data_IF_637292308822
#
_entry.id   IF_637292308822
#
_cell.length_a   1.000
_cell.length_b   1.000
_cell.length_c   1.000
_cell.angle_alpha   90.00
_cell.angle_beta   90.00
_cell.angle_gamma   90.00
#
_symmetry.space_group_name_H-M   'P 1'
#
loop_
_entity.id
_entity.type
_entity.pdbx_description
1 polymer ?
#
# COMPACT_ATOMS: atom_id res chain seq x y z
N UNK A 1 -7.29 -0.11 -47.32
CA UNK A 1 -5.56 -0.28 -47.04
C UNK A 1 -5.11 0.40 -46.53
N UNK A 2 -5.35 1.72 -46.96
CA UNK A 2 -4.72 3.47 -46.82
C UNK A 2 -4.90 3.47 -45.26
N UNK A 3 -6.09 3.33 -44.17
CA UNK A 3 -5.92 3.68 -42.88
C UNK A 3 -5.29 3.35 -42.22
N UNK A 4 -5.02 1.97 -42.69
CA UNK A 4 -4.44 0.49 -41.74
C UNK A 4 -2.79 1.25 -41.76
N UNK A 5 -2.19 1.80 -42.80
CA UNK A 5 -0.94 2.02 -43.26
C UNK A 5 -0.98 3.89 -42.74
N UNK A 6 -1.81 4.76 -42.83
CA UNK A 6 -2.08 5.95 -41.84
C UNK A 6 -1.59 5.49 -40.42
N UNK A 7 -2.73 5.16 -39.86
CA UNK A 7 -2.45 4.71 -38.53
C UNK A 7 -0.98 4.23 -38.06
N UNK A 8 -0.54 3.08 -38.35
CA UNK A 8 0.78 2.54 -38.48
C UNK A 8 1.95 3.52 -38.58
N UNK A 9 1.63 4.44 -39.50
CA UNK A 9 2.79 5.77 -39.84
C UNK A 9 2.48 6.87 -38.61
N UNK A 10 1.46 7.04 -37.91
CA UNK A 10 1.38 8.20 -36.63
C UNK A 10 1.92 7.67 -35.74
N UNK A 11 1.82 5.93 -35.27
CA UNK A 11 2.47 5.25 -34.15
C UNK A 11 4.12 5.36 -34.64
N UNK A 12 4.76 5.21 -35.78
CA UNK A 12 6.31 5.74 -35.81
C UNK A 12 6.88 6.59 -35.81
N UNK A 13 5.96 7.46 -36.00
CA UNK A 13 6.16 8.96 -36.20
C UNK A 13 6.19 9.81 -34.71
N UNK A 14 5.20 8.94 -34.15
CA UNK A 14 5.41 9.55 -32.49
C UNK A 14 6.50 9.08 -31.31
N UNK A 15 6.62 7.52 -31.97
CA UNK A 15 7.90 6.84 -31.15
C UNK A 15 9.16 7.60 -32.06
N UNK A 16 9.49 7.79 -33.17
CA UNK A 16 10.30 8.46 -33.40
C UNK A 16 10.21 9.96 -32.51
N UNK A 17 9.75 10.83 -32.74
CA UNK A 17 9.61 11.96 -32.08
C UNK A 17 9.91 12.04 -30.32
N UNK A 18 9.00 10.72 -29.39
CA UNK A 18 8.96 10.71 -28.37
C UNK A 18 10.12 10.38 -27.69
N UNK A 19 11.07 9.11 -28.54
CA UNK A 19 12.15 8.63 -28.27
C UNK A 19 13.58 9.22 -27.57
N UNK A 20 14.08 9.00 -26.53
CA UNK A 20 15.27 9.63 -26.50
C UNK A 20 16.60 8.77 -26.48
N UNK A 21 16.35 7.93 -27.08
CA UNK A 21 17.46 7.28 -28.36
C UNK A 21 17.91 7.30 -29.25
N UNK A 22 18.98 7.28 -30.24
CA UNK A 22 19.31 7.97 -31.06
C UNK A 22 18.60 6.41 -32.49
N UNK A 23 17.72 7.11 -33.06
CA UNK A 23 17.24 6.33 -33.97
C UNK A 23 17.04 6.37 -35.51
N UNK A 24 17.74 5.35 -35.68
CA UNK A 24 18.35 6.28 -38.09
C UNK A 24 17.62 4.43 -38.47
N UNK A 25 16.84 4.88 -39.78
CA UNK A 25 16.30 3.50 -40.66
C UNK A 25 17.39 4.10 -41.76
N UNK A 26 17.67 3.03 -42.57
CA UNK A 26 18.23 3.06 -43.83
C UNK A 26 17.81 1.70 -44.59
N UNK A 27 18.23 2.39 -45.91
CA UNK A 27 18.12 1.49 -46.92
C UNK A 27 19.04 0.09 -47.31
N UNK A 28 18.87 -0.89 -48.13
CA UNK A 28 19.63 -2.07 -47.99
C UNK A 28 21.37 -1.14 -48.37
N UNK A 29 20.74 -0.41 -49.34
CA UNK A 29 21.97 0.76 -50.15
C UNK A 29 22.80 1.66 -49.19
N UNK A 30 22.08 1.57 -48.03
CA UNK A 30 22.90 2.42 -46.88
C UNK A 30 22.38 4.45 -46.69
N UNK A 31 21.49 4.06 -47.31
CA UNK A 31 20.74 5.36 -47.34
C UNK A 31 19.97 5.64 -46.60
N UNK A 32 20.40 7.09 -45.55
CA UNK A 32 18.71 7.31 -44.80
C UNK A 32 17.71 7.33 -44.85
N UNK A 33 16.91 6.68 -44.62
CA UNK A 33 15.42 6.75 -44.99
C UNK A 33 15.22 8.31 -44.24
N UNK A 34 14.97 7.57 -42.41
CA UNK A 34 14.33 8.52 -41.76
C UNK A 34 15.56 8.47 -40.24
N UNK A 35 15.25 9.49 -39.50
CA UNK A 35 16.18 9.70 -38.36
C UNK A 35 15.42 10.37 -37.49
N UNK A 36 15.01 10.24 -35.86
CA UNK A 36 14.35 10.77 -34.89
C UNK A 36 14.96 12.26 -34.71
N UNK A 37 14.29 13.35 -34.40
CA UNK A 37 14.85 14.46 -34.01
C UNK A 37 15.47 14.24 -32.86
N UNK A 38 15.87 13.61 -32.08
CA UNK A 38 16.80 13.79 -31.25
C UNK A 38 18.22 13.31 -31.70
N UNK A 39 18.56 12.35 -32.57
CA UNK A 39 19.57 12.25 -33.74
C UNK A 39 20.01 13.69 -33.88
N UNK A 40 18.75 14.31 -34.54
CA UNK A 40 19.17 15.64 -35.20
C UNK A 40 19.48 16.71 -34.46
N UNK A 41 18.97 16.83 -33.50
CA UNK A 41 18.83 18.18 -32.03
C UNK A 41 20.70 17.73 -31.62
N UNK A 42 20.96 16.22 -30.98
CA UNK A 42 21.88 15.96 -30.46
C UNK A 42 23.29 16.54 -31.26
N UNK A 43 23.29 16.53 -32.84
CA UNK A 43 24.27 16.28 -33.48
C UNK A 43 24.19 17.60 -34.22
N UNK A 44 23.06 18.70 -33.96
CA UNK A 44 22.83 19.56 -34.32
C UNK A 44 23.23 19.51 -36.39
N UNK A 45 22.14 19.06 -36.77
CA UNK A 45 22.43 18.92 -38.04
C UNK A 45 21.01 18.76 -38.71
N UNK A 46 20.62 19.74 -39.74
CA UNK A 46 19.11 19.36 -40.51
C UNK A 46 19.12 18.28 -41.03
N UNK A 47 18.03 17.66 -41.53
CA UNK A 47 17.14 16.81 -41.95
C UNK A 47 17.67 16.14 -43.42
N UNK A 48 18.16 17.19 -44.47
CA UNK A 48 18.36 17.18 -45.90
C UNK A 48 20.10 17.38 -45.77
N UNK A 49 20.56 17.22 -44.49
CA UNK A 49 22.13 17.07 -44.57
C UNK A 49 22.75 15.54 -44.85
N UNK A 50 21.29 15.15 -43.85
CA UNK A 50 21.46 13.71 -43.36
C UNK A 50 21.73 12.34 -44.64
N UNK A 51 20.40 13.32 -45.80
CA UNK A 51 20.17 12.61 -46.42
C UNK A 51 21.38 12.12 -47.55
N UNK A 52 22.53 12.51 -47.23
CA UNK A 52 23.58 12.10 -47.60
C UNK A 52 24.15 10.40 -47.62
N UNK A 53 23.67 9.92 -46.98
CA UNK A 53 23.93 8.52 -46.24
C UNK A 53 24.52 8.48 -45.03
N UNK A 54 24.32 7.27 -44.39
CA UNK A 54 24.61 7.38 -43.12
C UNK A 54 26.22 6.85 -42.95
N UNK A 55 26.90 6.16 -44.08
CA UNK A 55 28.68 5.94 -44.35
C UNK A 55 29.20 7.93 -44.35
N UNK A 56 28.67 8.64 -45.14
CA UNK A 56 29.65 9.51 -44.58
C UNK A 56 29.92 10.26 -43.47
N UNK A 57 28.93 9.73 -42.61
CA UNK A 57 28.80 10.24 -41.55
C UNK A 57 30.18 9.22 -40.42
N UNK A 58 30.41 8.49 -40.67
CA UNK A 58 30.81 6.85 -40.11
C UNK A 58 32.65 7.36 -40.43
N UNK A 59 33.24 6.87 -39.38
CA UNK A 59 34.60 6.38 -39.72
C UNK A 59 34.56 5.41 -40.39
N UNK A 60 36.11 4.99 -41.16
CA UNK A 60 36.70 4.20 -41.77
C UNK A 60 36.09 2.45 -40.91
N UNK A 61 36.64 2.46 -39.83
CA UNK A 61 36.26 1.05 -39.18
C UNK A 61 34.65 0.83 -38.88
N UNK A 62 34.00 1.86 -38.71
CA UNK A 62 32.79 1.81 -39.05
C UNK A 62 31.88 1.65 -40.16
N UNK A 63 32.33 2.32 -41.43
CA UNK A 63 32.01 1.71 -42.49
C UNK A 63 32.23 0.34 -43.15
N UNK A 64 32.91 -0.18 -42.52
CA UNK A 64 33.29 -1.71 -43.31
C UNK A 64 32.19 -2.61 -41.86
N UNK A 65 31.88 -2.32 -40.51
CA UNK A 65 30.73 -3.11 -39.97
C UNK A 65 29.55 -2.58 -40.64
N UNK A 66 29.03 -1.39 -40.99
CA UNK A 66 27.66 -1.50 -41.64
C UNK A 66 27.75 -1.77 -42.97
N UNK A 67 28.89 -2.29 -43.65
CA UNK A 67 29.00 -3.05 -45.03
C UNK A 67 28.55 -4.20 -44.68
N UNK A 68 29.94 -4.90 -43.84
CA UNK A 68 29.03 -6.44 -43.39
C UNK A 68 27.35 -6.62 -42.61
N UNK A 69 26.87 -5.62 -42.09
CA UNK A 69 25.53 -5.86 -41.94
C UNK A 69 24.67 -5.76 -42.77
N UNK A 70 24.73 -5.06 -43.88
CA UNK A 70 24.28 -4.84 -45.13
C UNK A 70 24.64 -6.18 -45.56
N UNK A 71 25.34 -6.98 -46.13
CA UNK A 71 25.66 -8.24 -46.33
C UNK A 71 25.14 -9.66 -46.24
N UNK A 72 24.82 -9.33 -44.28
CA UNK A 72 24.73 -10.24 -43.62
C UNK A 72 23.27 -10.20 -43.43
N UNK A 73 22.26 -9.32 -43.55
CA UNK A 73 21.42 -8.54 -42.96
C UNK A 73 19.85 -9.55 -43.40
N UNK A 74 20.75 -10.64 -44.60
CA UNK A 74 19.68 -11.54 -44.82
C UNK A 74 19.69 -12.54 -44.16
N UNK A 75 20.37 -13.17 -43.67
CA UNK A 75 21.04 -14.08 -43.16
C UNK A 75 20.72 -13.98 -41.62
N UNK A 76 21.02 -12.69 -40.99
CA UNK A 76 20.64 -12.87 -39.53
C UNK A 76 20.05 -11.17 -39.75
N UNK A 77 18.62 -11.40 -39.45
CA UNK A 77 17.29 -10.78 -39.08
C UNK A 77 17.16 -9.19 -38.17
N UNK A 78 18.62 -9.63 -36.82
CA UNK A 78 18.91 -8.85 -36.49
C UNK A 78 20.68 -8.55 -35.76
N UNK A 79 20.65 -7.54 -35.08
CA UNK A 79 22.47 -7.96 -34.27
C UNK A 79 22.65 -7.04 -33.14
N UNK A 80 23.62 -6.57 -33.15
CA UNK A 80 24.50 -5.41 -32.66
C UNK A 80 24.90 -4.56 -33.24
N UNK A 81 25.22 -3.30 -33.09
CA UNK A 81 26.36 -2.18 -33.80
C UNK A 81 26.69 -1.68 -32.62
N UNK A 82 27.98 -1.08 -33.22
CA UNK A 82 29.03 0.20 -32.31
C UNK A 82 29.52 1.11 -33.66
N UNK A 83 29.07 2.16 -34.02
CA UNK A 83 29.27 2.92 -35.13
C UNK A 83 30.01 4.37 -34.28
N UNK A 84 31.02 4.42 -34.89
CA UNK A 84 31.63 6.04 -34.62
C UNK A 84 31.08 6.98 -35.43
N UNK A 85 30.69 7.91 -35.14
CA UNK A 85 29.94 8.94 -36.18
C UNK A 85 30.53 9.77 -36.07
N UNK A 86 30.89 10.70 -37.40
CA UNK A 86 31.86 11.83 -37.49
C UNK A 86 31.48 12.61 -37.65
N UNK A 87 30.66 14.13 -37.25
CA UNK A 87 29.86 14.74 -37.63
C UNK A 87 30.74 16.59 -37.02
N UNK A 88 30.59 17.65 -37.96
CA UNK A 88 30.92 18.43 -37.19
C UNK A 88 32.40 18.65 -36.56
N UNK A 89 33.29 18.00 -37.10
CA UNK A 89 34.41 17.82 -36.50
C UNK A 89 34.81 17.11 -34.94
N UNK A 90 33.70 16.57 -34.92
CA UNK A 90 33.16 15.41 -33.24
C UNK A 90 33.23 14.20 -33.70
N UNK A 91 34.01 13.42 -33.12
CA UNK A 91 33.61 11.53 -32.98
C UNK A 91 32.45 11.48 -31.75
N UNK A 92 31.15 10.55 -32.07
CA UNK A 92 30.80 10.08 -31.15
C UNK A 92 30.69 8.82 -30.90
N UNK A 93 30.71 8.01 -30.47
CA UNK A 93 30.28 6.21 -30.56
C UNK A 93 29.22 6.22 -29.88
N UNK A 94 28.19 5.10 -30.95
CA UNK A 94 26.90 4.89 -30.81
C UNK A 94 26.98 3.35 -30.50
N UNK A 95 26.42 2.90 -29.91
CA UNK A 95 26.17 1.33 -29.74
C UNK A 95 24.69 1.18 -29.55
N UNK A 96 24.52 0.29 -29.64
CA UNK A 96 22.51 -0.17 -30.28
C UNK A 96 22.33 -1.74 -30.62
N UNK A 97 21.40 -1.92 -30.85
CA UNK A 97 20.58 -2.92 -31.55
C UNK A 97 20.30 -2.49 -32.78
N UNK A 98 20.49 -3.60 -34.05
CA UNK A 98 19.51 -3.22 -35.55
C UNK A 98 18.72 -4.73 -35.89
N UNK A 99 17.92 -4.01 -36.38
CA UNK A 99 17.13 -5.10 -36.92
C UNK A 99 16.41 -5.23 -38.29
N UNK A 100 16.29 -5.93 -38.97
CA UNK A 100 15.46 -5.99 -40.44
C UNK A 100 13.97 -5.78 -40.34
N UNK A 101 13.22 -4.63 -41.13
CA UNK A 101 11.24 -4.22 -40.66
C UNK A 101 11.30 -4.03 -42.14
N UNK A 102 10.25 -3.67 -42.08
CA UNK A 102 9.51 -2.58 -43.08
C UNK A 102 8.95 -1.85 -42.75
N UNK A 103 8.95 -0.73 -43.51
CA UNK A 103 8.62 0.80 -43.05
C UNK A 103 8.15 1.65 -44.81
N UNK A 104 6.75 1.83 -44.82
CA UNK A 104 6.12 1.81 -45.57
C UNK A 104 6.28 1.10 -47.14
N UNK A 105 5.96 0.02 -46.91
CA UNK A 105 6.20 -1.59 -47.41
C UNK A 105 7.39 -1.36 -48.30
N UNK A 106 8.52 -0.58 -47.86
CA UNK A 106 9.87 -0.99 -48.28
C UNK A 106 10.59 -1.33 -47.22
N UNK A 107 11.52 -2.68 -47.34
CA UNK A 107 12.27 -2.95 -46.59
C UNK A 107 13.68 -2.17 -46.36
N UNK A 108 13.65 -1.86 -44.98
CA UNK A 108 14.31 -1.76 -43.93
C UNK A 108 15.61 -2.18 -43.08
N UNK A 109 16.51 -1.43 -42.40
CA UNK A 109 17.11 -1.52 -41.34
C UNK A 109 16.68 -0.54 -40.17
N UNK A 110 16.29 -0.92 -39.01
CA UNK A 110 16.31 0.27 -37.89
C UNK A 110 17.50 -0.11 -37.18
N UNK A 111 17.75 0.97 -36.94
CA UNK A 111 18.98 1.26 -35.95
C UNK A 111 18.56 1.97 -34.41
N UNK A 112 18.49 1.62 -33.66
CA UNK A 112 18.58 1.93 -32.08
C UNK A 112 19.24 1.57 -30.94
N UNK A 113 19.82 3.29 -30.55
CA UNK A 113 21.12 3.06 -30.00
C UNK A 113 21.31 4.19 -29.41
N UNK A 114 22.63 4.57 -28.29
CA UNK A 114 22.56 5.30 -27.56
C UNK A 114 24.39 5.67 -27.60
N UNK A 115 25.11 6.99 -27.08
CA UNK A 115 25.93 7.32 -26.86
C UNK A 115 26.90 6.51 -26.15
N UNK A 116 28.35 5.72 -26.32
CA UNK A 116 29.49 5.23 -25.90
C UNK A 116 29.69 5.94 -24.91
N UNK A 117 30.17 7.59 -25.45
CA UNK A 117 30.94 8.44 -24.69
C UNK A 117 30.14 8.29 -23.25
N UNK A 118 28.76 8.30 -22.88
CA UNK A 118 27.65 8.61 -22.30
C UNK A 118 27.51 7.02 -21.22
N UNK A 119 28.84 6.72 -21.04
CA UNK A 119 29.15 5.79 -20.17
C UNK A 119 28.66 6.48 -18.37
N UNK A 120 28.55 8.07 -18.11
CA UNK A 120 28.44 8.90 -17.39
C UNK A 120 26.92 8.51 -16.93
N UNK A 121 26.34 8.27 -18.12
CA UNK A 121 24.57 8.37 -17.61
C UNK A 121 23.91 6.96 -17.58
N UNK A 122 24.38 5.98 -18.04
CA UNK A 122 23.98 4.47 -17.80
C UNK A 122 24.90 4.21 -16.77
N UNK A 123 26.04 4.43 -16.14
CA UNK A 123 26.55 4.12 -15.23
C UNK A 123 25.75 5.39 -14.02
N UNK A 124 25.44 6.98 -14.20
CA UNK A 124 24.67 7.58 -13.29
C UNK A 124 23.54 7.07 -13.39
N UNK A 125 22.92 6.52 -14.05
CA UNK A 125 21.51 5.70 -14.18
C UNK A 125 21.67 4.54 -13.01
N UNK A 126 22.57 3.64 -13.44
CA UNK A 126 22.90 2.37 -12.74
C UNK A 126 23.00 2.62 -11.57
N UNK A 127 23.95 3.55 -10.71
CA UNK A 127 24.58 4.21 -10.13
C UNK A 127 23.17 5.44 -8.97
N UNK A 128 22.61 5.92 -9.82
CA UNK A 128 20.78 6.79 -8.97
C UNK A 128 20.22 5.36 -9.31
N UNK A 129 20.14 4.96 -9.84
CA UNK A 129 19.08 3.74 -9.45
C UNK A 129 19.51 2.65 -9.02
N UNK A 130 21.01 2.45 -8.30
CA UNK A 130 21.30 1.63 -7.57
C UNK A 130 21.76 2.25 -5.94
N UNK A 131 22.19 3.24 -6.16
CA UNK A 131 21.82 4.15 -5.06
C UNK A 131 20.42 4.23 -4.79
N UNK A 132 19.58 4.98 -5.43
CA UNK A 132 17.98 5.09 -5.38
C UNK A 132 17.81 3.83 -4.64
N UNK A 133 18.07 2.69 -5.14
CA UNK A 133 17.44 1.49 -4.56
C UNK A 133 18.06 1.17 -3.45
N UNK A 134 19.60 1.58 -3.14
CA UNK A 134 20.03 1.83 -1.75
C UNK A 134 19.57 2.31 -0.83
N UNK A 135 19.10 3.63 -1.31
CA UNK A 135 17.93 4.74 -0.20
C UNK A 135 16.94 3.96 -0.41
N UNK A 136 16.38 3.53 -0.74
CA UNK A 136 14.52 3.09 -0.50
C UNK A 136 14.35 1.92 -0.40
N UNK A 137 15.60 0.52 0.03
CA UNK A 137 15.56 -0.51 0.45
C UNK A 137 16.42 -0.08 1.89
N UNK A 138 17.71 0.20 1.62
CA UNK A 138 18.29 -0.10 3.31
C UNK A 138 17.87 1.09 3.80
N UNK A 139 17.74 2.32 3.43
CA UNK A 139 17.11 3.16 4.41
C UNK A 139 15.55 3.26 4.47
N UNK A 140 14.84 2.17 3.91
CA UNK A 140 13.70 1.82 4.57
C UNK A 140 13.00 2.04 6.12
N UNK A 141 12.35 2.41 6.45
CA UNK A 141 11.97 2.25 7.99
C UNK A 141 11.21 0.56 7.79
N UNK A 142 10.66 0.50 6.72
CA UNK A 142 9.66 -1.53 6.91
C UNK A 142 10.63 -2.18 6.80
N UNK A 143 10.41 -3.48 6.95
CA UNK A 143 11.40 -4.52 7.04
C UNK A 143 11.19 -4.91 5.84
N UNK A 144 12.48 -5.20 5.02
CA UNK A 144 12.28 -6.06 3.63
C UNK A 144 13.15 -6.68 3.37
N UNK A 145 12.85 -7.92 2.49
CA UNK A 145 14.10 -9.41 2.25
C UNK A 145 13.65 -8.96 0.88
N UNK A 146 14.18 -10.52 0.52
CA UNK A 146 14.30 -10.64 -0.96
C UNK A 146 14.59 -11.88 -1.31
N UNK A 147 13.83 -12.76 -1.38
CA UNK A 147 13.62 -14.48 -1.71
C UNK A 147 14.13 -15.01 -2.99
N UNK A 148 14.88 -15.63 -3.03
CA UNK A 148 14.63 -16.53 -4.13
C UNK A 148 13.37 -17.17 -4.93
N UNK A 149 12.58 -17.75 -6.02
CA UNK A 149 11.69 -18.20 -6.48
C UNK A 149 11.87 -19.47 -6.28
N UNK A 150 13.84 -20.24 -6.61
CA UNK A 150 14.27 -21.22 -6.81
C UNK A 150 13.76 -22.33 -5.84
N UNK A 151 14.80 -21.86 -4.82
CA UNK A 151 14.91 -22.33 -3.54
C UNK A 151 14.62 -21.67 -2.23
N UNK A 152 13.47 -20.13 -2.42
CA UNK A 152 13.39 -19.09 -1.27
C UNK A 152 14.45 -19.31 -0.58
N UNK A 153 15.76 -19.14 -0.96
CA UNK A 153 16.94 -18.82 -0.27
C UNK A 153 16.86 -16.95 -0.21
N UNK A 154 17.68 -16.59 0.74
CA UNK A 154 17.70 -15.27 0.90
C UNK A 154 18.45 -14.83 0.27
N UNK A 155 17.86 -13.57 -1.40
CA UNK A 155 18.76 -13.33 -2.09
C UNK A 155 19.51 -11.54 -1.36
N UNK A 156 18.82 -10.90 -0.46
CA UNK A 156 18.87 -9.40 -0.13
C UNK A 156 18.36 -9.29 1.05
N UNK A 157 18.51 -8.80 2.07
CA UNK A 157 17.65 -7.73 3.40
C UNK A 157 18.10 -6.70 3.76
N UNK A 158 17.27 -5.47 4.18
CA UNK A 158 17.85 -4.23 4.19
C UNK A 158 18.24 -4.02 5.84
N UNK A 159 18.69 -3.24 6.43
CA UNK A 159 18.87 -2.65 7.10
C UNK A 159 17.45 -2.54 8.58
N UNK A 160 16.72 -2.41 8.64
CA UNK A 160 15.86 -3.04 9.18
C UNK A 160 14.95 -4.19 9.47
N UNK A 161 15.41 -5.14 8.24
CA UNK A 161 15.43 -6.54 8.79
C UNK A 161 16.30 -6.86 9.45
N UNK A 162 17.87 -6.25 9.49
CA UNK A 162 18.82 -6.38 10.71
C UNK A 162 18.67 -6.50 11.85
N UNK A 163 18.17 -5.24 12.22
CA UNK A 163 17.75 -4.91 13.11
C UNK A 163 16.92 -5.22 13.67
N UNK A 164 15.27 -5.81 12.57
CA UNK A 164 14.08 -5.92 13.77
C UNK A 164 14.01 -8.03 14.25
N UNK A 165 15.01 -8.30 12.86
CA UNK A 165 15.50 -9.53 13.01
C UNK A 165 16.06 -10.06 14.35
N UNK A 166 17.32 -9.49 14.11
CA UNK A 166 18.88 -9.87 14.75
C UNK A 166 19.27 -10.29 14.46
N UNK A 167 19.07 -11.13 13.18
CA UNK A 167 20.31 -11.92 12.09
C UNK A 167 20.94 -11.14 11.36
N UNK A 168 22.32 -11.16 11.16
CA UNK A 168 23.28 -10.50 10.30
C UNK A 168 23.51 -10.79 8.83
N UNK A 169 23.24 -10.16 7.51
CA UNK A 169 22.94 -10.41 6.57
C UNK A 169 24.03 -11.37 5.98
N UNK A 170 25.05 -11.43 6.44
CA UNK A 170 26.38 -12.64 6.79
C UNK A 170 25.97 -14.09 6.87
N UNK A 171 24.91 -13.94 7.98
CA UNK A 171 24.49 -15.32 8.95
C UNK A 171 23.18 -16.00 7.57
N UNK A 172 22.29 -15.11 6.91
CA UNK A 172 21.23 -15.29 6.06
C UNK A 172 21.39 -15.61 4.79
N UNK A 173 22.21 -14.49 4.34
CA UNK A 173 22.27 -14.86 2.60
C UNK A 173 22.25 -15.91 2.01
N UNK A 174 21.66 -16.71 0.86
CA UNK A 174 22.16 -17.76 0.55
C UNK A 174 21.32 -19.12 1.57
N UNK A 175 20.77 -18.58 2.72
CA UNK A 175 20.02 -19.71 3.34
C UNK A 175 19.08 -19.51 2.75
N UNK A 176 18.09 -21.15 2.99
CA UNK A 176 16.51 -21.01 2.90
C UNK A 176 16.12 -20.27 4.11
N UNK A 177 14.52 -19.82 3.22
CA UNK A 177 13.99 -19.40 5.01
C UNK A 177 13.04 -19.76 5.66
N UNK A 178 13.59 -21.75 5.06
CA UNK A 178 12.52 -22.79 5.89
C UNK A 178 13.53 -23.55 6.92
N UNK A 179 14.83 -22.78 6.62
CA UNK A 179 16.17 -23.27 7.67
C UNK A 179 16.33 -22.28 8.62
N UNK A 180 16.22 -21.01 8.31
CA UNK A 180 16.07 -19.62 9.90
C UNK A 180 15.08 -19.64 10.38
N UNK A 181 13.99 -20.37 10.31
CA UNK A 181 12.79 -20.94 10.69
C UNK A 181 12.08 -19.29 11.48
N UNK A 182 11.92 -18.16 10.71
CA UNK A 182 11.86 -16.58 10.85
C UNK A 182 9.91 -16.60 11.24
N UNK A 183 9.59 -17.93 10.91
CA UNK A 183 7.73 -17.97 11.13
C UNK A 183 7.39 -18.58 12.16
N UNK A 184 6.29 -17.98 13.12
CA UNK A 184 6.10 -19.21 14.58
C UNK A 184 5.13 -20.26 13.41
N UNK A 185 5.82 -21.56 13.66
CA UNK A 185 5.08 -22.64 13.29
C UNK A 185 3.69 -22.72 14.03
N UNK A 186 3.53 -22.29 15.23
CA UNK A 186 1.75 -22.23 15.74
C UNK A 186 1.06 -21.31 14.75
N UNK A 187 1.66 -21.44 13.95
CA UNK A 187 0.53 -19.78 13.08
C UNK A 187 0.28 -20.73 11.84
N UNK A 188 -1.34 -20.83 11.49
CA UNK A 188 -1.62 -21.48 10.71
C UNK A 188 -1.56 -21.08 9.47
N UNK A 189 -1.14 -19.82 9.08
CA UNK A 189 -1.12 -19.05 8.06
C UNK A 189 0.25 -18.53 7.72
N UNK A 190 1.16 -18.78 8.78
CA UNK A 190 3.16 -18.98 8.81
C UNK A 190 3.16 -20.24 8.03
N UNK A 191 2.60 -21.38 8.25
CA UNK A 191 2.82 -22.92 7.68
C UNK A 191 2.61 -22.04 6.26
N UNK A 192 1.59 -21.79 5.71
CA UNK A 192 1.25 -21.57 4.23
C UNK A 192 1.73 -20.66 3.32
N UNK A 193 2.32 -19.75 3.57
CA UNK A 193 2.97 -18.51 2.77
C UNK A 193 3.18 -19.14 1.81
N UNK A 194 4.46 -19.80 1.52
CA UNK A 194 5.24 -20.49 0.55
C UNK A 194 3.17 -20.99 -0.87
N UNK A 195 2.96 -21.62 -0.13
CA UNK A 195 1.76 -22.17 -1.20
C UNK A 195 0.43 -21.09 -1.24
N UNK A 196 0.75 -19.91 -1.00
CA UNK A 196 0.01 -18.67 -0.71
C UNK A 196 0.52 -18.02 -2.07
N UNK A 197 1.75 -17.73 -1.87
CA UNK A 197 2.45 -17.41 -2.76
C UNK A 197 2.18 -17.98 -4.14
N UNK A 198 2.76 -18.88 -4.57
CA UNK A 198 2.53 -19.75 -5.44
C UNK A 198 0.85 -19.82 -5.97
N UNK A 199 0.55 -19.85 -5.06
CA UNK A 199 -1.39 -19.93 -5.87
C UNK A 199 -2.25 -18.51 -6.24
N UNK A 200 -1.30 -17.87 -5.47
CA UNK A 200 -2.03 -16.39 -5.61
C UNK A 200 -1.18 -14.58 -6.25
N UNK A 201 0.23 -15.47 -6.56
CA UNK A 201 1.25 -14.58 -7.23
C UNK A 201 1.52 -12.83 -6.20
N UNK A 202 0.75 -13.01 -5.25
CA UNK A 202 0.79 -11.66 -4.50
C UNK A 202 0.33 -12.16 -3.16
N UNK A 203 0.66 -11.54 -2.45
CA UNK A 203 -0.14 -11.47 -0.99
C UNK A 203 0.19 -9.89 -0.06
N UNK A 204 -0.74 -9.88 0.71
CA UNK A 204 -1.04 -8.00 1.11
C UNK A 204 -1.97 -8.14 2.35
N UNK A 205 -0.84 -7.64 3.20
CA UNK A 205 -1.65 -7.11 4.27
C UNK A 205 -2.07 -8.60 5.45
N UNK A 206 -1.04 -9.48 5.32
CA UNK A 206 -1.38 -10.74 5.78
C UNK A 206 -1.02 -10.60 7.33
N UNK A 207 -1.47 -10.42 8.34
CA UNK A 207 -0.64 -10.51 9.67
C UNK A 207 -0.35 -12.05 10.38
N UNK A 208 1.07 -11.72 11.00
CA UNK A 208 1.06 -13.29 11.48
C UNK A 208 2.57 -12.82 12.24
N UNK A 209 2.88 -13.78 13.09
CA UNK A 209 3.69 -14.14 13.92
C UNK A 209 5.67 -14.11 13.66
N UNK A 210 6.28 -13.28 13.37
CA UNK A 210 7.67 -13.22 12.91
C UNK A 210 8.66 -13.55 14.19
N UNK A 211 9.18 -14.58 13.99
CA UNK A 211 10.33 -15.07 15.31
C UNK A 211 11.61 -14.41 14.74
N UNK A 212 12.01 -13.28 16.24
CA UNK A 212 13.22 -13.07 16.10
C UNK A 212 14.50 -13.75 15.93
N UNK A 213 15.79 -13.59 16.16
CA UNK A 213 16.81 -14.75 16.43
C UNK A 213 17.34 -15.06 18.16
N UNK A 214 16.25 -14.13 18.89
CA UNK A 214 16.22 -14.38 20.13
C UNK A 214 15.13 -15.39 20.63
N UNK A 215 14.19 -15.77 19.40
CA UNK A 215 13.10 -16.45 19.99
C UNK A 215 12.32 -15.47 20.06
N UNK A 216 12.28 -14.15 20.35
CA UNK A 216 10.91 -13.49 20.32
C UNK A 216 10.32 -13.12 19.48
N UNK A 217 8.43 -13.31 19.98
CA UNK A 217 7.59 -13.43 18.74
C UNK A 217 6.94 -11.70 18.57
N UNK A 218 7.17 -11.16 17.52
CA UNK A 218 6.74 -10.05 16.94
C UNK A 218 5.43 -10.23 15.74
N UNK A 219 4.41 -9.17 16.14
CA UNK A 219 3.55 -9.35 15.45
C UNK A 219 3.78 -8.20 13.88
N UNK A 220 4.10 -9.17 12.98
CA UNK A 220 4.00 -8.11 11.17
C UNK A 220 2.48 -8.23 10.95
N UNK A 221 2.56 -6.93 9.32
CA UNK A 221 1.89 -7.21 8.55
C UNK A 221 2.79 -7.34 7.66
N UNK A 222 2.40 -8.67 6.30
CA UNK A 222 3.59 -9.05 5.34
C UNK A 222 2.77 -8.80 4.14
N UNK A 223 3.06 -8.28 3.56
CA UNK A 223 2.99 -8.47 2.13
C UNK A 223 4.31 -8.55 0.86
N UNK A 224 3.50 -9.01 0.14
CA UNK A 224 4.64 -9.94 -0.63
C UNK A 224 4.38 -10.06 -2.54
N UNK A 225 5.16 -9.48 -2.98
CA UNK A 225 4.87 -9.69 -5.18
C UNK A 225 6.17 -10.27 -5.40
N UNK A 226 5.82 -10.60 -6.66
CA UNK A 226 6.92 -11.03 -7.42
C UNK A 226 7.26 -10.31 -8.22
N UNK A 227 8.80 -9.98 -8.08
CA UNK A 227 9.54 -8.99 -9.21
C UNK A 227 10.42 -9.64 -10.17
N UNK A 228 10.73 -8.63 -11.20
CA UNK A 228 11.69 -9.33 -12.10
C UNK A 228 13.09 -8.36 -12.02
N UNK A 229 14.37 -9.21 -11.52
CA UNK A 229 15.54 -8.03 -11.27
C UNK A 229 16.50 -8.74 -12.48
N UNK A 230 17.23 -8.15 -13.59
CA UNK A 230 17.96 -8.65 -14.33
C UNK A 230 18.02 -10.32 -15.05
N UNK A 231 16.35 -9.98 -15.66
CA UNK A 231 15.63 -11.44 -15.75
C UNK A 231 15.74 -12.66 -15.50
N UNK A 232 15.55 -12.36 -14.19
CA UNK A 232 15.35 -13.39 -13.22
C UNK A 232 14.04 -13.02 -12.24
N UNK A 233 13.58 -14.04 -11.86
CA UNK A 233 12.10 -13.74 -10.25
C UNK A 233 12.63 -13.88 -9.06
N UNK A 234 12.12 -12.92 -8.42
CA UNK A 234 12.36 -12.82 -6.75
C UNK A 234 10.96 -12.64 -6.12
N UNK A 235 10.91 -12.98 -5.34
CA UNK A 235 10.10 -12.51 -4.26
C UNK A 235 10.19 -11.64 -3.80
N UNK A 236 9.72 -10.45 -3.12
CA UNK A 236 9.84 -9.44 -2.47
C UNK A 236 9.03 -9.36 -1.56
N UNK A 237 9.41 -9.52 0.15
CA UNK A 237 8.66 -9.42 1.00
C UNK A 237 8.73 -7.72 1.98
N UNK A 238 7.67 -7.07 1.79
CA UNK A 238 7.48 -6.14 2.84
C UNK A 238 6.70 -6.22 4.11
N UNK A 239 7.65 -6.23 5.13
CA UNK A 239 6.94 -6.25 6.95
C UNK A 239 6.49 -5.34 7.69
N UNK A 240 5.75 -4.72 8.14
CA UNK A 240 5.23 -3.84 9.01
C UNK A 240 4.89 -4.24 10.27
N UNK A 241 6.12 -3.84 11.38
CA UNK A 241 5.70 -4.34 12.78
C UNK A 241 4.75 -3.35 13.61
N UNK A 242 4.10 -4.31 13.86
CA UNK A 242 2.35 -3.97 14.69
C UNK A 242 2.11 -4.66 16.00
N UNK A 243 3.22 -5.02 16.48
CA UNK A 243 3.31 -5.23 17.62
C UNK A 243 2.72 -4.62 19.17
N UNK A 244 3.19 -3.35 18.82
CA UNK A 244 2.99 -2.01 20.03
C UNK A 244 1.39 -1.69 19.43
N UNK A 245 1.05 -1.98 18.13
CA UNK A 245 -0.27 -1.18 17.98
C UNK A 245 -1.55 -2.26 18.31
N UNK A 246 -0.80 -3.92 18.05
CA UNK A 246 -2.07 -5.16 18.62
C UNK A 246 -2.08 -4.85 19.88
N UNK A 247 -0.89 -4.65 20.61
CA UNK A 247 -0.86 -4.41 22.22
C UNK A 247 -1.60 -3.39 22.75
N UNK A 248 -1.79 -2.14 22.28
CA UNK A 248 -2.55 -1.32 22.48
C UNK A 248 -3.90 -2.09 21.90
N UNK A 249 -4.52 -2.20 20.99
CA UNK A 249 -5.86 -2.62 20.73
C UNK A 249 -6.48 -3.29 21.72
N UNK A 250 -6.04 -4.40 21.70
CA UNK A 250 -6.27 -5.56 23.00
C UNK A 250 -5.99 -4.48 24.51
N UNK A 251 -5.38 -3.99 24.82
CA UNK A 251 -5.34 -3.06 25.99
C UNK A 251 -6.31 -2.26 25.99
N UNK A 252 -6.82 -1.64 24.72
CA UNK A 252 -8.11 -0.75 24.82
C UNK A 252 -9.24 -1.59 24.90
N UNK A 253 -9.18 -2.74 24.03
CA UNK A 253 -10.49 -3.65 24.10
C UNK A 253 -10.91 -4.02 25.48
N UNK A 254 -9.68 -4.33 26.68
CA UNK A 254 -9.87 -4.90 27.70
C UNK A 254 -10.67 -3.89 28.68
N UNK A 255 -9.91 -2.23 28.59
CA UNK A 255 -10.50 -1.18 29.07
C UNK A 255 -12.21 -1.01 29.08
N UNK A 256 -12.21 -1.47 27.83
CA UNK A 256 -13.69 -1.26 27.68
C UNK A 256 -14.43 -2.10 28.34
N UNK A 257 -14.26 -3.08 28.25
CA UNK A 257 -14.75 -4.64 28.63
C UNK A 257 -14.60 -4.09 30.31
N UNK A 258 -14.22 -3.12 31.10
CA UNK A 258 -14.14 -3.12 32.52
C UNK A 258 -14.93 -1.81 32.77
N UNK A 259 -14.89 -1.59 31.76
CA UNK A 259 -15.49 0.14 31.99
C UNK A 259 -17.51 -0.42 31.67
N UNK A 260 -17.75 -0.94 30.99
CA UNK A 260 -18.60 -1.67 30.45
C UNK A 260 -19.51 -2.09 31.70
N UNK A 261 -18.57 -2.86 32.60
CA UNK A 261 -18.81 -3.81 33.59
C UNK A 261 -18.87 -2.77 34.64
N UNK A 262 -17.79 -1.72 35.02
CA UNK A 262 -18.18 -1.00 36.20
C UNK A 262 -19.50 0.00 36.23
N UNK A 263 -19.92 0.78 34.75
CA UNK A 263 -20.90 0.99 34.49
C UNK A 263 -22.19 0.17 34.64
N UNK A 264 -22.02 -0.42 34.13
CA UNK A 264 -23.22 -1.71 35.03
C UNK A 264 -23.36 -1.80 36.66
N UNK A 265 -22.45 -2.03 36.89
CA UNK A 265 -22.73 -2.13 38.77
C UNK A 265 -23.20 -0.93 39.12
N UNK A 266 -22.40 0.35 38.63
CA UNK A 266 -22.82 1.61 38.87
C UNK A 266 -24.38 1.59 38.58
N UNK A 267 -25.08 1.55 37.58
CA UNK A 267 -26.20 1.36 37.65
C UNK A 267 -27.07 0.75 38.47
N UNK A 268 -26.61 -0.66 38.72
CA UNK A 268 -27.34 -1.26 39.99
C UNK A 268 -27.07 -1.25 41.01
N UNK A 269 -26.18 -0.03 41.52
CA UNK A 269 -26.13 0.50 42.82
C UNK A 269 -26.58 2.01 43.27
N UNK A 270 -27.31 2.69 41.51
CA UNK A 270 -27.33 4.15 41.50
C UNK A 270 -28.76 4.15 42.46
N UNK A 271 -28.52 5.29 43.15
CA UNK A 271 -29.86 5.13 44.11
C UNK A 271 -30.65 6.27 43.62
N UNK A 272 -30.51 7.10 41.98
CA UNK A 272 -31.01 7.40 41.44
C UNK A 272 -31.63 7.34 39.88
N UNK A 273 -32.98 6.83 39.56
CA UNK A 273 -32.87 6.73 38.09
C UNK A 273 -32.51 7.77 37.13
N UNK A 274 -31.55 7.62 35.89
CA UNK A 274 -30.66 8.22 34.90
C UNK A 274 -31.24 9.19 34.44
N UNK A 275 -32.71 8.73 33.99
CA UNK A 275 -33.23 9.65 32.91
C UNK A 275 -34.47 10.89 33.88
N UNK A 276 -34.60 10.62 34.86
CA UNK A 276 -35.50 11.37 35.75
C UNK A 276 -34.62 12.35 36.76
N UNK A 277 -33.56 11.66 37.26
CA UNK A 277 -32.87 12.23 38.24
C UNK A 277 -33.14 12.09 39.52
N UNK A 278 -34.52 11.59 39.93
CA UNK A 278 -35.44 10.98 40.70
C UNK A 278 -34.78 9.44 41.89
N UNK A 279 -35.08 9.62 43.01
CA UNK A 279 -34.79 8.20 43.29
C UNK A 279 -34.99 6.76 42.31
N UNK A 280 -34.48 5.81 42.20
CA UNK A 280 -35.28 4.94 41.39
C UNK A 280 -36.29 3.82 42.24
N UNK A 281 -36.65 2.72 41.38
CA UNK A 281 -37.56 1.81 42.61
C UNK A 281 -37.19 1.45 43.59
N UNK A 282 -35.24 0.81 43.76
CA UNK A 282 -35.58 0.28 45.07
C UNK A 282 -35.13 1.13 45.66
N UNK A 283 -34.81 2.45 45.69
CA UNK A 283 -34.56 3.32 46.64
C UNK A 283 -35.89 4.22 47.11
N UNK A 284 -36.98 4.30 46.70
CA UNK A 284 -38.70 4.37 46.78
C UNK A 284 -38.79 3.38 47.52
N UNK A 285 -38.46 2.10 47.61
CA UNK A 285 -38.96 1.18 48.42
C UNK A 285 -38.45 1.30 49.73
N UNK A 286 -37.06 1.37 49.70
CA UNK A 286 -36.18 1.71 51.07
C UNK A 286 -36.86 2.80 51.56
N UNK A 287 -37.12 4.12 50.85
CA UNK A 287 -37.49 4.96 51.71
C UNK A 287 -39.22 4.91 52.40
N UNK A 288 -39.82 4.24 51.08
CA UNK A 288 -40.92 4.11 52.12
C UNK A 288 -40.76 3.34 53.22
N UNK A 289 -39.99 2.13 53.11
CA UNK A 289 -39.89 1.36 54.42
C UNK A 289 -39.99 2.34 55.86
N UNK A 290 -38.37 3.18 55.38
CA UNK A 290 -37.82 3.98 56.60
C UNK A 290 -38.99 4.83 57.09
N UNK A 291 -39.79 5.70 56.16
CA UNK A 291 -41.09 6.68 56.21
C UNK A 291 -41.94 5.82 57.11
N UNK A 292 -42.45 4.21 57.05
CA UNK A 292 -43.40 4.17 57.42
C UNK A 292 -42.76 3.50 59.24
N UNK A 293 -41.77 3.26 59.32
CA UNK A 293 -41.30 2.75 60.47
C UNK A 293 -41.15 4.18 61.35
N UNK A 294 -40.97 5.55 60.95
CA UNK A 294 -40.97 6.42 61.37
C UNK A 294 -42.47 6.76 62.17
N UNK A 295 -43.22 6.79 60.71
CA UNK A 295 -45.00 7.12 60.86
C UNK A 295 -45.66 6.29 62.44
N UNK A 296 -45.02 5.09 62.45
CA UNK A 296 -45.73 3.76 63.89
C UNK A 296 -44.83 4.84 65.03
N UNK A 297 -43.66 5.13 64.95
CA UNK A 297 -42.74 4.95 65.87
C UNK A 297 -43.35 6.59 66.75
N UNK A 298 -43.81 7.51 65.80
CA UNK A 298 -43.83 8.93 65.97
C UNK A 298 -45.81 8.76 66.05
N UNK A 299 -46.14 8.04 65.72
CA UNK A 299 -48.14 8.15 65.75
C UNK A 299 -48.41 8.98 64.98
N UNK A 300 -47.39 9.39 63.40
CA UNK A 300 -48.05 10.15 62.30
C UNK A 300 -48.00 9.14 61.32
N UNK A 301 -49.35 9.81 59.71
CA UNK A 301 -49.91 9.40 59.14
C UNK A 301 -48.93 10.35 58.29
N UNK A 302 -48.86 9.53 56.85
CA UNK A 302 -48.10 9.73 55.49
C UNK A 302 -49.16 9.40 54.30
N UNK A 303 -49.33 9.73 53.44
CA UNK A 303 -49.68 9.68 52.20
C UNK A 303 -48.33 8.69 50.95
N UNK A 304 -49.05 8.26 50.54
CA UNK A 304 -47.95 7.24 49.35
C UNK A 304 -49.17 7.80 48.25
N UNK A 305 -48.61 8.79 46.79
CA UNK A 305 -49.50 8.25 46.18
C UNK A 305 -48.41 7.90 44.58
N UNK A 306 -49.06 7.08 43.90
CA UNK A 306 -48.71 6.72 42.62
C UNK A 306 -49.30 7.42 41.34
N UNK A 307 -48.41 7.69 40.35
CA UNK A 307 -48.75 8.37 39.42
C UNK A 307 -49.07 7.80 37.85
N UNK A 308 -49.24 7.55 36.54
CA UNK A 308 -48.81 7.19 35.66
C UNK A 308 -48.84 8.10 34.92
N UNK A 309 -48.05 8.50 33.64
CA UNK A 309 -48.56 9.14 32.37
C UNK A 309 -49.64 8.30 31.42
N UNK A 310 -50.89 9.19 31.13
CA UNK A 310 -51.97 8.64 30.49
C UNK A 310 -51.07 8.60 29.33
N UNK A 311 -51.25 7.73 28.43
CA UNK A 311 -51.26 7.65 27.12
C UNK A 311 -49.74 6.94 26.97
N UNK A 312 -49.08 6.95 27.41
CA UNK A 312 -47.13 6.97 27.39
C UNK A 312 -47.01 5.66 26.58
N UNK A 313 -47.53 4.68 26.55
CA UNK A 313 -47.28 3.90 25.23
C UNK A 313 -47.55 4.16 23.99
N UNK A 314 -48.55 4.31 23.61
CA UNK A 314 -49.26 4.78 22.13
C UNK A 314 -47.53 6.27 22.01
N UNK A 315 -47.38 6.95 22.64
CA UNK A 315 -46.37 7.67 22.61
C UNK A 315 -45.23 7.12 22.22
N UNK A 316 -44.37 6.53 22.83
CA UNK A 316 -43.57 5.51 23.03
C UNK A 316 -43.47 4.63 21.59
N UNK A 317 -44.34 4.57 21.06
CA UNK A 317 -44.83 3.46 19.87
C UNK A 317 -44.32 4.84 18.72
N UNK A 318 -44.65 5.80 18.79
CA UNK A 318 -43.89 6.79 17.75
C UNK A 318 -43.07 7.77 17.67
N UNK A 319 -42.09 7.52 18.58
CA UNK A 319 -41.34 8.71 18.77
C UNK A 319 -39.95 8.03 19.28
N UNK A 320 -38.57 9.02 18.86
CA UNK A 320 -37.65 8.01 19.45
C UNK A 320 -37.15 8.11 20.76
N UNK A 321 -35.93 7.21 21.42
CA UNK A 321 -36.03 7.42 22.47
C UNK A 321 -35.10 8.87 23.27
N UNK A 322 -35.00 9.74 22.02
CA UNK A 322 -34.28 11.02 22.76
C UNK A 322 -35.59 12.05 23.41
N UNK A 323 -36.55 11.72 22.61
CA UNK A 323 -37.85 12.43 23.23
C UNK A 323 -38.85 11.66 24.01
N UNK A 324 -38.74 10.43 24.01
CA UNK A 324 -39.13 9.84 25.57
C UNK A 324 -38.71 10.32 26.40
N UNK A 325 -37.45 10.14 26.97
CA UNK A 325 -36.56 10.34 27.68
C UNK A 325 -37.01 12.42 28.34
N UNK A 326 -36.76 12.85 27.19
CA UNK A 326 -37.19 14.46 27.23
C UNK A 326 -38.72 14.98 28.10
N UNK A 327 -39.76 14.01 27.57
CA UNK A 327 -40.89 14.33 28.31
C UNK A 327 -41.19 13.32 29.78
N UNK A 328 -40.15 12.22 29.96
CA UNK A 328 -40.12 11.39 31.46
C UNK A 328 -39.18 12.58 32.27
N UNK A 329 -38.33 13.91 31.50
CA UNK A 329 -37.43 14.68 32.51
C UNK A 329 -38.43 15.67 32.29
N UNK A 330 -39.06 15.97 31.75
CA UNK A 330 -39.82 17.13 32.21
C UNK A 330 -40.98 16.94 33.08
N UNK A 331 -41.70 15.64 32.78
CA UNK A 331 -43.04 15.66 34.03
C UNK A 331 -42.12 15.02 35.02
N UNK A 332 -41.28 14.68 35.76
CA UNK A 332 -40.36 14.52 37.13
C UNK A 332 -39.84 15.73 37.86
N UNK A 333 -39.31 17.29 36.69
CA UNK A 333 -39.34 18.09 37.10
C UNK A 333 -40.52 19.10 37.12
N UNK A 334 -41.22 18.68 36.74
CA UNK A 334 -43.01 19.43 37.35
C UNK A 334 -43.52 19.02 38.06
N UNK A 335 -43.38 17.57 38.58
CA UNK A 335 -43.30 16.97 40.21
C UNK A 335 -42.98 17.35 41.03
N UNK A 336 -41.88 17.76 40.91
CA UNK A 336 -40.15 18.22 41.65
C UNK A 336 -40.47 19.49 42.16
N UNK A 337 -41.18 20.27 41.34
CA UNK A 337 -41.77 21.59 41.33
C UNK A 337 -43.01 21.88 42.65
N UNK A 338 -43.74 20.84 42.33
CA UNK A 338 -45.06 20.73 42.92
C UNK A 338 -45.06 20.31 44.56
N UNK A 339 -44.02 19.36 44.75
CA UNK A 339 -43.99 18.81 46.35
C UNK A 339 -43.00 19.69 47.41
N UNK A 340 -42.97 19.56 48.59
CA UNK A 340 -42.02 20.23 49.42
C UNK A 340 -40.95 19.39 49.26
N UNK A 341 -39.95 20.14 49.84
CA UNK A 341 -38.38 19.85 49.48
C UNK A 341 -38.30 18.24 50.86
N UNK A 342 -39.04 17.59 51.45
CA UNK A 342 -39.19 16.97 52.58
C UNK A 342 -40.15 15.71 51.73
N UNK A 343 -40.65 16.08 50.84
CA UNK A 343 -41.42 14.93 50.33
C UNK A 343 -40.25 13.96 49.55
N UNK A 344 -40.71 12.35 49.52
CA UNK A 344 -39.79 11.66 49.05
C UNK A 344 -40.39 11.59 47.11
N UNK A 345 -39.89 11.51 46.56
CA UNK A 345 -40.23 11.30 45.15
C UNK A 345 -39.03 10.77 44.43
N UNK A 346 -39.64 9.77 43.56
CA UNK A 346 -38.89 8.51 42.22
C UNK A 346 -39.61 8.16 41.53
N UNK A 347 -38.94 7.75 40.59
CA UNK A 347 -39.19 6.67 39.46
C UNK A 347 -39.64 5.55 39.85
N UNK A 348 -40.83 4.43 39.77
CA UNK A 348 -40.70 3.43 40.35
C UNK A 348 -41.56 3.00 39.24
N UNK A 349 -41.51 3.13 38.23
CA UNK A 349 -41.48 1.97 36.82
C UNK A 349 -41.12 2.51 35.39
N UNK A 350 -41.57 2.54 34.02
CA UNK A 350 -41.39 2.82 32.95
C UNK A 350 -42.09 4.61 32.97
N UNK A 351 -43.23 4.72 33.49
CA UNK A 351 -43.83 5.99 33.29
C UNK A 351 -44.49 6.12 34.51
N UNK A 352 -43.83 5.55 35.51
CA UNK A 352 -44.56 5.90 36.80
C UNK A 352 -44.18 6.07 37.94
N UNK A 353 -44.75 7.23 38.39
CA UNK A 353 -43.52 8.14 39.83
C UNK A 353 -44.36 7.92 40.96
#
# INVERSE_FOLDING_TARGET
MENLSLMTREIIDNFLKLSQEFIFIIDFKGNIIEVNDYFLNFFKIEKETIKKGIVNFLDNPSKNKIKYILENIEKKHYGRFEFNFKINHVSNVINGNYSKGVLDEIEVIYFIGRISNYDEKFSLEEFQKGHLFEAIFYHNPDIIFILSVNDYSFYDVNKAFVEFSGYSREEIIGFSINDINIFNEKDKDSNNIIHLLIKKNKITNLELGFKTKSGQIKIVLLSADLIEIFNEFYWIFVLKDITDRKKYELELKEKNRLLEEANAYLNDISVIDNVTGLYNHKNIIKQLSLEMERARRYKKIFSVLLLDIDGFKTFKDSYNEILIDEILFKVSRTIEKTVSKVDIIGCYGTDEF
#
